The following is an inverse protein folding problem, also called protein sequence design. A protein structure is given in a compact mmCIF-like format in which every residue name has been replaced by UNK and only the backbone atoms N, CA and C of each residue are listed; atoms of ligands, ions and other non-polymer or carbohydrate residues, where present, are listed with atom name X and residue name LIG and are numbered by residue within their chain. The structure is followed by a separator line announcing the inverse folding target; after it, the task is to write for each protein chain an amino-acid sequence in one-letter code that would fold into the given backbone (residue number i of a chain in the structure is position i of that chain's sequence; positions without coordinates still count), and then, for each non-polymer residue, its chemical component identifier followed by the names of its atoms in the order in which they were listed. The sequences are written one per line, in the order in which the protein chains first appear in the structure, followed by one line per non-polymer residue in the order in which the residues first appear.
data_IF_899723060761
#
_entry.id   IF_899723060761
#
_cell.length_a   1.000
_cell.length_b   1.000
_cell.length_c   1.000
_cell.angle_alpha   90.00
_cell.angle_beta   90.00
_cell.angle_gamma   90.00
#
_symmetry.space_group_name_H-M   'P 1'
#
loop_
_entity.id
_entity.type
_entity.pdbx_description
1 polymer ?
#
# COMPACT_ATOMS: atom_id res chain seq x y z
N UNK A 1 15.90 2.91 9.30
CA UNK A 1 15.57 1.79 8.60
C UNK A 1 15.11 2.02 7.42
N UNK A 2 15.34 1.21 6.49
CA UNK A 2 15.20 1.51 5.16
C UNK A 2 13.74 1.38 4.50
N UNK A 3 13.17 2.03 3.84
CA UNK A 3 11.98 2.63 3.61
C UNK A 3 11.68 0.80 2.74
N UNK A 4 12.35 -0.18 2.12
CA UNK A 4 11.63 -0.99 1.89
C UNK A 4 11.56 -1.80 2.79
N UNK A 5 12.41 -2.31 3.75
CA UNK A 5 12.18 -3.00 5.23
C UNK A 5 10.59 -2.60 6.14
N UNK A 6 9.97 -1.10 5.97
CA UNK A 6 8.71 -0.86 6.42
C UNK A 6 7.84 -1.43 5.26
N UNK A 7 7.63 -1.14 4.10
CA UNK A 7 6.60 -1.91 2.96
C UNK A 7 6.55 -2.99 3.13
N UNK A 8 8.46 -3.96 3.35
CA UNK A 8 8.12 -5.35 3.38
C UNK A 8 7.48 -5.80 4.91
N UNK A 9 7.54 -5.08 6.13
CA UNK A 9 6.93 -5.41 7.08
C UNK A 9 5.25 -5.07 6.95
N UNK A 10 4.60 -4.04 5.94
CA UNK A 10 3.14 -3.60 5.75
C UNK A 10 2.78 -4.85 4.69
N UNK A 11 3.46 -5.47 4.11
CA UNK A 11 3.41 -6.69 2.94
C UNK A 11 3.01 -7.95 3.66
N UNK A 12 3.68 -8.46 5.09
CA UNK A 12 3.75 -9.51 5.62
C UNK A 12 2.52 -9.43 6.63
N UNK A 13 1.98 -8.34 6.79
CA UNK A 13 1.10 -7.78 7.85
C UNK A 13 -0.50 -8.23 6.44
N UNK A 14 -0.38 -7.51 5.43
CA UNK A 14 -1.30 -7.15 4.45
C UNK A 14 -0.73 -7.52 2.92
N UNK A 15 -0.18 -8.90 3.07
CA UNK A 15 -0.12 -9.57 1.56
C UNK A 15 -0.60 -9.27 0.24
N UNK A 16 -0.01 -8.26 -0.58
CA UNK A 16 -0.59 -8.00 -2.09
C UNK A 16 -1.21 -8.83 -2.79
N UNK A 17 -1.13 -10.00 -2.63
CA UNK A 17 -2.17 -11.06 -3.30
C UNK A 17 -3.34 -11.23 -2.30
N UNK A 18 -4.13 -10.62 -1.89
CA UNK A 18 -5.12 -10.27 -0.69
C UNK A 18 -6.21 -9.41 -1.32
N UNK A 19 -5.58 -8.46 -2.68
CA UNK A 19 -6.05 -7.26 -2.87
C UNK A 19 -7.55 -7.58 -3.41
N UNK A 20 -7.98 -7.21 -4.20
CA UNK A 20 -9.34 -7.40 -5.34
C UNK A 20 -8.29 -7.12 -6.49
N UNK A 21 -8.99 -7.68 -7.60
CA UNK A 21 -8.79 -7.98 -8.80
C UNK A 21 -8.81 -6.66 -9.89
N UNK A 22 -9.82 -6.00 -9.09
CA UNK A 22 -9.51 -4.57 -9.79
C UNK A 22 -8.35 -3.42 -9.31
N UNK A 23 -7.92 -3.82 -7.82
CA UNK A 23 -7.49 -2.69 -7.01
C UNK A 23 -5.67 -2.73 -7.81
N UNK A 24 -5.01 -1.83 -7.24
CA UNK A 24 -3.77 -1.41 -7.01
C UNK A 24 -3.15 -0.56 -5.89
N UNK A 25 -3.34 -1.64 -4.86
CA UNK A 25 -2.45 -1.40 -3.93
C UNK A 25 -1.03 -1.92 -4.06
N UNK A 26 0.00 -0.75 -2.71
CA UNK A 26 1.33 -1.61 -2.74
C UNK A 26 2.35 0.06 -2.90
N UNK A 27 3.38 -0.46 -3.41
CA UNK A 27 4.40 1.03 -4.15
C UNK A 27 3.43 1.80 -5.57
N UNK A 28 3.03 2.70 -5.11
CA UNK A 28 3.12 3.70 -6.27
C UNK A 28 3.80 4.28 -6.61
N UNK A 29 4.50 5.23 -5.73
CA UNK A 29 5.45 6.43 -6.14
C UNK A 29 6.71 6.07 -5.64
N UNK A 30 8.10 6.31 -6.47
CA UNK A 30 9.81 6.20 -5.46
C UNK A 30 10.42 4.81 -5.45
N UNK A 31 11.78 5.48 -4.87
CA UNK A 31 12.41 4.24 -4.65
C UNK A 31 12.81 4.03 -3.39
N UNK A 32 12.74 2.48 -3.13
CA UNK A 32 12.78 2.69 -1.53
C UNK A 32 14.32 2.07 -1.16
N UNK A 33 15.09 2.12 -1.27
CA UNK A 33 16.42 1.86 -0.74
C UNK A 33 17.11 3.17 0.07
N UNK A 34 16.42 4.38 0.05
CA UNK A 34 16.94 5.00 0.87
C UNK A 34 16.19 4.72 2.56
N UNK A 35 16.89 5.55 3.83
CA UNK A 35 16.53 5.43 5.03
C UNK A 35 14.87 5.85 5.53
N UNK A 36 14.51 5.64 6.05
CA UNK A 36 13.26 6.36 6.01
C UNK A 36 13.39 7.26 7.11
N UNK A 37 12.98 8.85 6.94
CA UNK A 37 13.27 10.03 8.25
C UNK A 37 11.74 10.07 8.57
N UNK A 38 10.56 9.64 7.87
CA UNK A 38 9.50 9.96 8.74
C UNK A 38 8.41 9.53 7.84
N UNK A 39 7.14 9.16 8.31
CA UNK A 39 6.56 8.63 7.68
C UNK A 39 4.72 9.21 7.92
N UNK A 40 4.39 10.05 6.96
CA UNK A 40 2.97 10.55 6.53
C UNK A 40 1.83 9.51 6.61
N UNK A 41 1.01 9.51 7.38
CA UNK A 41 -0.23 8.41 7.29
C UNK A 41 -1.54 9.38 6.97
N UNK A 42 -2.14 9.14 5.50
CA UNK A 42 -3.23 9.61 5.39
C UNK A 42 -4.13 8.50 4.57
N UNK A 43 -5.66 8.89 4.39
CA UNK A 43 -6.35 8.31 3.95
C UNK A 43 -6.45 8.19 2.07
N UNK A 44 -6.34 9.44 1.54
CA UNK A 44 -5.60 9.84 0.45
C UNK A 44 -4.55 10.83 0.08
N UNK A 45 -3.89 10.67 -0.89
CA UNK A 45 -2.91 11.39 -1.29
C UNK A 45 -3.35 12.72 -2.23
N UNK A 46 -3.14 13.48 -1.48
CA UNK A 46 -3.42 14.96 -2.03
C UNK A 46 -2.25 15.59 -2.42
N UNK A 47 -2.06 16.74 -3.03
CA UNK A 47 -1.03 17.88 -3.28
C UNK A 47 -0.38 18.59 -1.97
N UNK A 48 -1.76 18.65 -1.19
CA UNK A 48 -1.40 19.34 0.47
C UNK A 48 -0.75 18.08 1.30
N UNK A 49 -1.10 17.06 1.35
CA UNK A 49 -0.60 16.04 1.63
C UNK A 49 1.22 15.73 1.32
N UNK A 50 0.71 15.78 0.34
CA UNK A 50 2.86 15.28 -0.33
C UNK A 50 3.65 16.85 0.20
N UNK A 51 2.86 18.18 0.15
CA UNK A 51 3.62 19.16 0.82
C UNK A 51 3.11 19.30 2.03
N UNK A 52 2.62 18.76 3.36
CA UNK A 52 2.94 18.71 4.59
C UNK A 52 4.16 17.49 4.60
N UNK A 53 4.31 16.19 3.84
CA UNK A 53 5.68 15.37 3.81
C UNK A 53 7.02 16.58 3.51
N UNK A 54 7.07 17.27 2.52
CA UNK A 54 7.78 18.14 2.30
C UNK A 54 8.43 18.65 3.20
N UNK A 55 7.15 19.52 3.69
CA UNK A 55 7.38 20.43 4.92
C UNK A 55 7.54 19.80 6.26
N UNK A 56 7.86 18.72 6.54
CA UNK A 56 7.90 17.43 7.84
C UNK A 56 9.58 17.28 7.78
N UNK A 57 9.86 16.97 6.20
CA UNK A 57 11.03 16.64 5.66
C UNK A 57 10.86 15.28 5.90
N UNK A 58 9.38 14.38 5.97
CA UNK A 58 9.43 12.91 5.85
C UNK A 58 9.28 12.53 4.17
N UNK A 59 9.80 11.41 4.00
CA UNK A 59 10.01 10.38 2.36
C UNK A 59 9.67 9.71 2.48
N UNK A 60 8.25 9.02 3.36
CA UNK A 60 7.42 8.35 3.11
C UNK A 60 6.10 8.57 3.17
N UNK A 61 4.81 8.14 2.25
CA UNK A 61 3.43 8.51 2.85
C UNK A 61 2.94 7.35 2.73
N UNK A 62 2.10 6.89 3.49
CA UNK A 62 1.67 5.65 3.40
C UNK A 62 -0.25 5.73 3.60
N UNK A 63 -0.70 5.79 2.47
CA UNK A 63 -2.38 5.81 2.18
C UNK A 63 -3.26 4.67 2.18
N UNK A 64 -4.17 4.92 2.67
CA UNK A 64 -5.97 3.73 2.26
C UNK A 64 -5.76 4.08 0.59
N UNK A 65 -5.78 4.99 0.18
CA UNK A 65 -6.58 4.71 -0.78
C UNK A 65 -5.05 5.10 -2.22
N UNK A 66 -5.68 4.15 -2.88
CA UNK A 66 -3.64 4.10 -3.99
C UNK A 66 -4.38 5.55 -4.95
N UNK A 67 -2.87 5.89 -5.06
CA UNK A 67 -2.98 7.40 -5.40
C UNK A 67 -2.86 7.11 -7.34
N UNK A 68 -2.67 6.17 -7.50
CA UNK A 68 -1.96 6.00 -8.87
C UNK A 68 -3.32 4.58 -9.05
N UNK A 69 -4.73 4.44 -9.68
CA UNK A 69 -5.71 3.53 -9.77
C UNK A 69 -5.80 2.75 -11.10
N UNK A 70 -5.43 4.08 -11.83
CA UNK A 70 -5.75 3.75 -13.30
C UNK A 70 -4.38 3.64 -14.31
N UNK A 71 -3.25 3.29 -14.85
CA UNK A 71 -2.26 3.22 -15.79
C UNK A 71 -2.52 4.94 -16.12
N UNK A 72 -1.24 5.30 -16.32
CA UNK A 72 -0.96 6.76 -17.15
C UNK A 72 0.07 6.63 -17.98
N UNK A 73 -0.30 7.20 -19.27
CA UNK A 73 0.55 6.98 -20.63
C UNK A 73 1.50 7.63 -20.90
N UNK A 74 1.20 9.09 -19.56
CA UNK A 74 2.17 10.07 -19.68
C UNK A 74 1.93 10.89 -18.72
N UNK A 75 3.10 11.46 -17.54
CA UNK A 75 3.21 12.31 -16.46
C UNK A 75 3.69 13.49 -16.80
N UNK A 76 2.74 14.32 -16.44
CA UNK A 76 3.30 15.88 -17.23
C UNK A 76 2.56 17.20 -16.58
N UNK A 77 1.66 16.45 -15.50
CA UNK A 77 1.29 17.44 -14.36
C UNK A 77 -0.56 18.08 -15.10
N UNK A 78 -1.06 17.18 -15.59
CA UNK A 78 -2.64 17.63 -16.50
C UNK A 78 -3.51 17.54 -14.98
N UNK A 79 -3.49 16.66 -14.06
CA UNK A 79 -4.66 16.03 -13.25
C UNK A 79 -3.52 16.74 -12.15
N UNK A 80 -4.12 16.47 -10.67
CA UNK A 80 -3.87 16.58 -9.54
C UNK A 80 -3.07 14.98 -8.59
N UNK A 81 -3.16 14.01 -9.64
CA UNK A 81 -2.28 12.67 -9.43
C UNK A 81 -1.05 12.82 -10.15
N UNK A 82 -1.18 13.61 -11.48
CA UNK A 82 0.12 13.54 -12.25
C UNK A 82 1.13 14.57 -11.17
N UNK A 83 0.64 15.84 -10.70
CA UNK A 83 1.01 16.75 -9.95
C UNK A 83 1.34 15.99 -8.81
N UNK A 84 1.24 15.03 -7.89
CA UNK A 84 1.59 14.96 -6.41
C UNK A 84 2.77 13.73 -6.82
N UNK A 85 2.65 12.78 -8.38
CA UNK A 85 3.30 11.80 -8.57
C UNK A 85 4.96 12.94 -8.93
N UNK A 86 5.09 13.86 -9.60
CA UNK A 86 5.63 14.66 -10.17
C UNK A 86 6.36 15.44 -8.61
N UNK A 87 5.93 15.29 -8.15
CA UNK A 87 6.26 16.58 -6.84
C UNK A 87 6.97 15.54 -5.84
N UNK A 88 6.29 14.85 -5.59
CA UNK A 88 6.75 13.01 -4.99
C UNK A 88 8.37 13.14 -5.15
N UNK A 89 8.20 12.68 -6.22
CA UNK A 89 9.79 12.00 -7.43
C UNK A 89 10.53 13.56 -7.10
N UNK A 90 10.18 14.67 -7.40
CA UNK A 90 11.04 15.75 -7.18
C UNK A 90 11.86 16.03 -5.54
N UNK A 91 11.24 14.98 -4.67
CA UNK A 91 11.35 15.34 -3.35
C UNK A 91 11.76 14.18 -2.27
N UNK A 92 11.79 12.95 -3.71
CA UNK A 92 12.34 11.89 -3.01
C UNK A 92 11.40 10.97 -2.01
N UNK A 93 10.19 11.47 -2.18
CA UNK A 93 9.20 10.76 -1.34
C UNK A 93 8.35 9.80 -2.37
N UNK A 94 8.79 8.47 -1.30
CA UNK A 94 7.77 7.38 -1.46
C UNK A 94 6.40 7.26 -1.37
N UNK A 95 5.65 6.74 -2.00
CA UNK A 95 4.04 6.60 -1.88
C UNK A 95 3.50 5.12 -1.62
N UNK A 96 3.41 4.52 -0.58
CA UNK A 96 2.64 3.13 -0.79
C UNK A 96 0.94 3.35 -0.36
N UNK A 97 0.62 2.19 -0.71
CA UNK A 97 -0.62 2.51 -0.52
C UNK A 97 -1.27 0.72 0.15
N UNK A 98 -1.57 0.67 0.87
CA UNK A 98 -2.50 -0.44 1.76
C UNK A 98 -3.88 -0.26 1.43
N UNK A 99 -4.58 -0.98 0.33
CA UNK A 99 -5.87 -0.56 0.38
C UNK A 99 -7.02 -1.91 0.90
N UNK A 100 -7.33 -2.17 -0.65
CA UNK A 100 -8.29 -3.67 -0.31
C UNK A 100 -7.38 -4.95 0.12
N UNK A 101 -5.96 -5.17 -0.21
CA UNK A 101 -5.33 -5.86 0.42
C UNK A 101 -5.28 -5.95 2.32
N UNK A 102 -5.28 -4.53 2.86
CA UNK A 102 -5.21 -4.05 4.17
C UNK A 102 -7.03 -4.59 4.72
N UNK A 103 -8.16 -4.38 4.32
CA UNK A 103 -9.36 -4.47 4.38
C UNK A 103 -9.55 -5.76 4.25
N UNK A 104 -8.85 -6.95 3.37
CA UNK A 104 -9.03 -8.49 3.33
C UNK A 104 -7.82 -9.02 4.50
N UNK A 105 -7.34 -8.46 5.10
CA UNK A 105 -6.19 -8.88 5.74
C UNK A 105 -6.89 -9.37 7.35
N UNK A 106 -6.24 -10.61 7.83
CA UNK A 106 -6.39 -10.99 9.10
C UNK A 106 -6.42 -9.81 10.17
N UNK A 107 -6.97 -9.29 11.13
CA UNK A 107 -7.10 -8.31 12.15
C UNK A 107 -6.89 -6.97 11.56
N UNK A 108 -6.81 -6.72 9.74
CA UNK A 108 -6.85 -5.32 9.26
C UNK A 108 -8.36 -4.74 9.40
N UNK A 109 -8.44 -3.82 8.45
CA UNK A 109 -9.32 -2.51 8.45
C UNK A 109 -10.90 -3.30 8.67
N UNK A 110 -11.60 -4.18 7.99
CA UNK A 110 -12.93 -4.62 7.97
C UNK A 110 -12.89 -5.45 9.86
N UNK A 111 -11.64 -5.86 10.29
CA UNK A 111 -11.89 -6.56 11.66
C UNK A 111 -11.85 -5.43 12.87
N UNK A 112 -11.16 -4.41 12.48
CA UNK A 112 -11.20 -3.62 13.42
C UNK A 112 -12.71 -2.43 13.37
N UNK A 113 -13.34 -2.34 12.09
CA UNK A 113 -14.77 -2.31 12.14
C UNK A 113 -15.45 -2.67 12.75
N UNK A 114 -15.48 -4.19 13.12
CA UNK A 114 -16.36 -5.14 13.74
C UNK A 114 -15.80 -4.92 14.70
N UNK A 115 -14.44 -5.29 15.40
CA UNK A 115 -13.87 -5.22 16.81
C UNK A 115 -15.05 -3.76 17.62
N UNK A 116 -14.72 -2.46 17.22
CA UNK A 116 -15.04 -1.36 17.59
C UNK A 116 -16.93 -1.00 17.41
N UNK A 117 -17.78 -1.61 16.50
CA UNK A 117 -18.89 -2.05 16.83
C UNK A 117 -19.68 -3.18 17.51
N UNK A 118 -18.39 -4.35 17.81
CA UNK A 118 -19.01 -5.12 19.08
C UNK A 118 -19.47 -6.10 18.20
N UNK A 119 -19.01 -6.61 17.32
CA UNK A 119 -19.39 -7.84 16.78
C UNK A 119 -18.67 -8.82 16.94
N UNK A 120 -19.46 -10.48 17.10
CA UNK A 120 -18.51 -11.42 17.92
C UNK A 120 -18.51 -12.00 16.83
N UNK A 121 -17.88 -13.15 16.59
CA UNK A 121 -17.52 -14.09 15.60
C UNK A 121 -17.17 -13.82 14.51
N UNK A 122 -16.96 -12.77 14.31
CA UNK A 122 -16.71 -12.78 13.20
C UNK A 122 -16.07 -13.41 12.26
N UNK A 123 -16.22 -13.59 10.86
CA UNK A 123 -16.13 -14.60 9.97
C UNK A 123 -15.45 -14.25 8.20
N UNK A 124 -14.72 -14.37 7.70
CA UNK A 124 -14.60 -14.11 5.37
C UNK A 124 -16.27 -14.23 5.36
N UNK A 125 -17.36 -13.43 4.95
CA UNK A 125 -18.71 -13.70 4.64
C UNK A 125 -18.13 -14.02 3.19
N UNK A 126 -16.99 -13.73 2.14
CA UNK A 126 -17.51 -14.58 0.81
C UNK A 126 -15.01 -14.97 0.69
N UNK A 127 -14.94 -16.11 1.62
CA UNK A 127 -13.92 -16.24 1.59
C UNK A 127 -13.47 -16.97 -0.08
N UNK A 128 -11.88 -16.14 -0.71
CA UNK A 128 -11.48 -16.42 -1.84
C UNK A 128 -10.56 -17.91 -1.38
N UNK A 129 -11.13 -18.88 -2.74
CA UNK A 129 -10.64 -20.61 -2.44
C UNK A 129 -9.16 -20.29 -3.63
N UNK A 130 -9.05 -19.46 -4.31
CA UNK A 130 -7.91 -19.53 -5.36
C UNK A 130 -6.66 -18.90 -4.99
N UNK A 131 -5.95 -18.71 -3.65
CA UNK A 131 -4.74 -17.89 -3.50
C UNK A 131 -3.96 -18.86 -2.78
N UNK A 132 -4.18 -19.98 -3.03
CA UNK A 132 -3.53 -21.12 -2.03
C UNK A 132 -2.61 -21.74 -3.73
N UNK A 133 -1.49 -21.40 -3.56
CA UNK A 133 -0.38 -21.99 -4.61
C UNK A 133 0.66 -23.47 -4.23
N UNK A 134 0.36 -24.49 -4.54
CA UNK A 134 1.13 -25.64 -4.54
C UNK A 134 2.29 -25.87 -5.46
N UNK A 135 3.23 -25.57 -4.06
CA UNK A 135 4.67 -25.97 -5.00
C UNK A 135 5.69 -27.47 -4.47
N UNK A 136 5.36 -27.53 -5.41
CA UNK A 136 6.28 -29.27 -6.10
C UNK A 136 7.49 -28.97 -5.97
N UNK A 137 8.30 -29.53 -5.44
CA UNK A 137 9.58 -29.74 -5.97
C UNK A 137 10.50 -31.60 -6.45
N UNK A 138 11.17 -31.40 -7.20
CA UNK A 138 11.53 -33.21 -7.44
C UNK A 138 13.01 -32.68 -7.22
N UNK A 139 13.70 -33.67 -6.16
CA UNK A 139 14.52 -33.79 -5.53
C UNK A 139 15.56 -35.34 -6.13
N UNK A 140 16.59 -35.24 -6.50
CA UNK A 140 17.14 -36.57 -7.25
C UNK A 140 17.50 -37.09 -6.24
N UNK A 141 17.25 -38.55 -6.32
CA UNK A 141 17.63 -39.37 -5.25
C UNK A 141 19.30 -39.23 -5.29
N UNK A 142 19.58 -39.29 -4.09
CA UNK A 142 21.43 -39.27 -3.73
C UNK A 142 21.78 -41.05 -3.80
#
# INVERSE_FOLDING_TARGET
MKIKEIVSALERFAPLPLQDGFDNAGLQVGLTEAEATGALLCLDVTEAVVDEAVMLGYNLIISHHPLIFKGYKSIIGRDYIERCVLKAIKNDIVIYSAHTNLDNAPGGVNYKIAEKIGLKNVRILDPKEEYLLKFVTFVPDA
#
